data_IF_215404655178
#
_entry.id   IF_215404655178
#
_cell.length_a   1.000
_cell.length_b   1.000
_cell.length_c   1.000
_cell.angle_alpha   90.00
_cell.angle_beta   90.00
_cell.angle_gamma   90.00
#
_symmetry.space_group_name_H-M   'P 1'
#
loop_
_entity.id
_entity.type
_entity.pdbx_description
1 polymer ?
#
# COMPACT_ATOMS: atom_id res chain seq x y z
N UNK A 1 -3.84 4.05 7.74
CA UNK A 1 -3.27 5.57 8.02
C UNK A 1 -1.70 5.21 8.84
N UNK A 2 -0.81 5.25 8.53
CA UNK A 2 0.64 5.00 8.85
C UNK A 2 1.48 6.11 9.49
N UNK A 3 2.09 6.36 10.61
CA UNK A 3 3.16 6.99 11.11
C UNK A 3 4.82 6.48 10.79
N UNK A 4 4.60 7.53 9.89
CA UNK A 4 6.38 6.92 8.84
C UNK A 4 7.39 8.31 9.70
N UNK A 5 8.75 8.20 10.60
CA UNK A 5 9.52 9.08 10.48
C UNK A 5 10.70 9.19 9.31
N UNK A 6 11.06 9.76 8.80
CA UNK A 6 11.72 10.65 7.91
C UNK A 6 13.52 10.73 8.04
N UNK A 7 14.62 10.19 8.52
CA UNK A 7 15.62 10.39 8.79
C UNK A 7 16.57 11.10 7.38
N UNK A 8 16.79 12.28 7.37
CA UNK A 8 17.31 12.45 6.45
C UNK A 8 17.77 14.16 6.38
N UNK A 9 19.14 14.28 6.76
CA UNK A 9 19.92 15.75 6.95
C UNK A 9 19.74 16.64 5.34
N UNK A 10 19.62 16.47 4.16
CA UNK A 10 19.10 17.21 3.53
C UNK A 10 17.43 17.44 3.22
N UNK A 11 17.15 18.91 4.10
CA UNK A 11 16.09 19.37 3.69
C UNK A 11 15.05 18.80 2.49
N UNK A 12 15.84 19.93 1.46
CA UNK A 12 15.02 19.37 0.18
C UNK A 12 13.96 18.18 0.00
N UNK A 13 15.36 17.08 0.17
CA UNK A 13 14.68 15.69 -0.19
C UNK A 13 13.90 15.06 1.31
N UNK A 14 13.98 15.82 2.54
CA UNK A 14 13.49 15.17 3.61
C UNK A 14 12.27 15.67 3.66
N UNK A 15 11.38 16.90 3.29
CA UNK A 15 10.32 18.05 2.77
C UNK A 15 9.63 17.06 1.34
N UNK A 16 10.56 16.81 0.65
CA UNK A 16 10.06 15.94 -0.67
C UNK A 16 9.38 15.01 -0.44
N UNK A 17 9.66 13.87 0.80
CA UNK A 17 9.10 12.55 0.92
C UNK A 17 8.24 12.53 1.92
N UNK A 18 7.88 13.53 2.94
CA UNK A 18 6.85 14.30 4.31
C UNK A 18 5.73 14.54 2.94
N UNK A 19 5.83 15.55 2.20
CA UNK A 19 5.01 16.14 1.42
C UNK A 19 4.13 14.35 0.41
N UNK A 20 5.12 13.88 -0.30
CA UNK A 20 4.43 13.19 -0.76
C UNK A 20 4.11 11.64 -0.17
N UNK A 21 4.57 11.53 1.37
CA UNK A 21 3.69 10.61 2.47
C UNK A 21 2.50 11.61 2.70
N UNK A 22 2.20 12.57 2.97
CA UNK A 22 0.94 13.19 3.35
C UNK A 22 0.25 13.30 2.25
N UNK A 23 0.36 13.48 0.88
CA UNK A 23 -0.70 13.33 -0.45
C UNK A 23 -0.99 12.38 -0.52
N UNK A 24 -0.52 10.41 0.01
CA UNK A 24 -1.05 9.65 -0.12
C UNK A 24 -1.62 8.96 1.28
N UNK A 25 -1.83 9.60 2.44
CA UNK A 25 -2.80 9.91 3.70
C UNK A 25 -2.24 9.14 4.27
N UNK A 26 -0.30 9.18 4.81
CA UNK A 26 -0.04 8.62 5.80
C UNK A 26 0.63 9.95 6.66
N UNK A 27 0.50 10.12 7.87
CA UNK A 27 1.00 11.18 8.78
C UNK A 27 2.93 10.84 8.86
N UNK A 28 3.54 12.15 8.96
CA UNK A 28 5.18 11.96 8.49
C UNK A 28 5.57 13.12 9.91
N UNK A 29 6.56 12.48 10.18
CA UNK A 29 7.66 13.19 11.25
C UNK A 29 8.65 13.09 10.62
N UNK A 30 9.82 14.10 10.83
CA UNK A 30 10.91 14.14 10.20
C UNK A 30 12.15 14.63 11.05
N UNK A 31 13.25 14.15 11.14
CA UNK A 31 14.13 14.52 11.80
C UNK A 31 15.89 14.26 10.78
N UNK A 32 16.47 15.55 11.26
CA UNK A 32 18.12 15.80 10.23
C UNK A 32 18.86 15.34 10.83
N UNK A 33 18.89 14.84 11.88
CA UNK A 33 20.43 13.98 12.70
C UNK A 33 19.95 12.73 13.17
N UNK A 34 20.78 11.69 13.25
CA UNK A 34 20.68 10.60 14.33
C UNK A 34 20.46 10.76 15.83
N UNK A 35 20.57 12.08 15.72
CA UNK A 35 20.11 11.95 17.51
C UNK A 35 18.77 12.57 17.81
N UNK A 36 18.42 13.58 16.42
CA UNK A 36 16.77 13.85 16.59
C UNK A 36 16.17 12.67 17.01
N UNK A 37 16.56 12.34 15.46
CA UNK A 37 15.78 10.67 15.55
C UNK A 37 15.64 9.70 16.74
N UNK A 38 16.72 9.37 17.71
CA UNK A 38 16.90 8.66 18.75
C UNK A 38 16.12 9.09 19.56
N UNK A 39 15.76 10.45 19.97
CA UNK A 39 14.83 11.34 21.08
C UNK A 39 13.63 11.06 20.55
N UNK A 40 13.21 10.66 19.24
CA UNK A 40 12.07 10.68 18.37
C UNK A 40 11.14 9.28 19.08
N UNK A 41 11.88 8.01 18.74
CA UNK A 41 12.28 6.82 18.75
C UNK A 41 11.77 6.79 20.17
N UNK A 42 12.19 7.50 21.21
CA UNK A 42 12.11 7.14 22.43
C UNK A 42 10.82 7.62 22.75
N UNK A 43 9.96 8.63 22.13
CA UNK A 43 9.07 9.23 22.73
C UNK A 43 7.62 9.16 22.22
N UNK A 44 7.85 8.15 20.86
CA UNK A 44 6.73 7.81 19.91
C UNK A 44 7.21 6.32 19.14
N UNK A 45 6.33 5.40 19.00
CA UNK A 45 5.96 4.39 18.17
C UNK A 45 5.89 5.34 16.55
N UNK A 46 6.68 4.42 15.79
CA UNK A 46 6.21 4.39 14.47
C UNK A 46 6.14 3.21 13.10
N UNK A 47 5.40 3.35 11.97
CA UNK A 47 5.12 1.77 11.57
C UNK A 47 5.61 1.49 10.63
N UNK A 48 7.14 2.72 10.38
CA UNK A 48 7.92 3.00 9.20
C UNK A 48 9.20 3.84 9.77
N UNK A 49 10.62 3.06 9.49
CA UNK A 49 11.06 4.32 9.11
C UNK A 49 12.30 4.64 7.85
N UNK A 50 12.31 5.66 7.45
CA UNK A 50 13.03 5.76 6.25
C UNK A 50 14.15 6.48 6.70
N UNK A 51 15.12 5.91 6.45
CA UNK A 51 16.80 6.49 7.08
C UNK A 51 18.19 6.16 6.26
N UNK A 52 18.06 7.91 5.93
CA UNK A 52 19.86 7.95 5.71
C UNK A 52 20.88 7.12 6.28
N UNK A 53 21.95 6.33 5.46
CA UNK A 53 22.89 6.06 6.28
C UNK A 53 23.81 6.80 6.76
N UNK A 54 23.76 8.24 6.02
CA UNK A 54 24.65 9.25 6.04
C UNK A 54 24.53 10.00 6.67
N UNK A 55 24.40 10.03 8.37
CA UNK A 55 23.68 11.43 8.76
C UNK A 55 24.88 11.75 9.80
N UNK A 56 24.63 13.12 9.69
CA UNK A 56 25.37 13.81 11.16
C UNK A 56 25.05 13.08 12.60
N UNK A 57 26.28 12.89 13.45
CA UNK A 57 26.28 11.99 14.54
C UNK A 57 25.93 11.06 14.54
N UNK A 58 24.96 10.48 14.85
CA UNK A 58 24.92 8.81 15.08
C UNK A 58 24.45 8.46 13.18
N UNK A 59 25.09 7.82 12.62
CA UNK A 59 25.11 6.97 11.35
C UNK A 59 23.81 6.33 11.07
N UNK A 60 23.32 5.82 10.18
CA UNK A 60 22.29 5.08 9.83
C UNK A 60 22.41 3.89 10.47
N UNK A 61 23.11 3.54 10.46
CA UNK A 61 23.41 1.80 10.59
C UNK A 61 23.04 1.49 11.76
N UNK A 62 24.08 2.20 12.38
CA UNK A 62 24.12 2.31 14.21
C UNK A 62 22.30 2.81 14.71
N UNK A 63 22.23 3.56 14.04
CA UNK A 63 20.36 4.25 14.59
C UNK A 63 19.47 2.96 13.83
N UNK A 64 19.90 2.08 13.33
CA UNK A 64 18.86 1.19 13.25
C UNK A 64 18.75 -0.26 14.03
N UNK A 65 20.04 0.17 14.91
CA UNK A 65 19.71 -0.53 16.30
C UNK A 65 19.04 -0.29 17.34
N UNK A 66 18.80 0.96 16.98
CA UNK A 66 18.04 1.54 18.31
C UNK A 66 16.24 1.55 17.99
N UNK A 67 15.88 1.13 16.50
CA UNK A 67 14.43 0.93 15.81
C UNK A 67 14.20 -0.40 16.48
N UNK A 68 14.51 -1.14 17.81
CA UNK A 68 13.99 -2.30 17.81
C UNK A 68 12.39 -2.60 17.58
N UNK A 69 12.31 -3.92 16.64
CA UNK A 69 10.70 -3.64 16.13
C UNK A 69 9.75 -2.84 14.99
N UNK A 70 10.52 -1.90 14.67
CA UNK A 70 9.91 -0.54 13.83
C UNK A 70 10.62 -1.22 12.69
N UNK A 71 9.99 -1.66 11.21
CA UNK A 71 10.57 -1.65 9.81
C UNK A 71 11.13 -0.72 9.78
N UNK A 72 12.40 -0.56 9.26
CA UNK A 72 13.64 -0.15 8.61
C UNK A 72 13.74 0.23 6.95
N UNK A 73 13.55 1.06 6.39
CA UNK A 73 13.84 0.96 5.14
C UNK A 73 15.32 2.02 4.78
N UNK A 74 16.31 2.10 4.46
CA UNK A 74 17.36 2.44 3.90
C UNK A 74 17.21 3.64 2.76
N UNK A 75 17.60 4.77 2.53
CA UNK A 75 17.02 5.99 1.58
C UNK A 75 18.88 6.59 1.38
N UNK A 76 19.71 6.17 0.66
CA UNK A 76 21.06 6.65 0.83
C UNK A 76 22.09 6.36 -0.34
N UNK A 77 22.83 7.11 -0.57
CA UNK A 77 23.63 7.52 -1.63
C UNK A 77 24.41 6.22 -2.07
N UNK A 78 24.69 5.61 -0.61
CA UNK A 78 25.63 4.42 -0.93
C UNK A 78 24.90 3.77 -1.81
N UNK A 79 25.48 2.90 -3.04
CA UNK A 79 25.25 1.82 -3.83
C UNK A 79 25.99 0.57 -4.11
N UNK A 80 27.07 0.72 -3.17
CA UNK A 80 27.92 -0.80 -3.33
C UNK A 80 27.26 -1.91 -2.60
N UNK A 81 27.32 -2.94 -3.08
CA UNK A 81 26.72 -4.40 -2.37
C UNK A 81 27.03 -4.52 -1.53
N UNK A 82 28.18 -4.05 -1.01
CA UNK A 82 28.87 -4.34 0.77
C UNK A 82 27.80 -3.40 1.44
N UNK A 83 27.46 -2.13 0.92
CA UNK A 83 26.61 -1.36 1.75
C UNK A 83 25.21 -1.97 2.06
N UNK A 84 24.42 -2.54 0.90
CA UNK A 84 23.17 -3.31 1.27
C UNK A 84 23.31 -4.43 2.04
N UNK A 85 24.46 -5.19 1.59
CA UNK A 85 24.41 -5.96 3.00
C UNK A 85 24.91 -5.99 4.39
N UNK A 86 25.20 -4.66 4.79
CA UNK A 86 25.15 -4.01 5.58
C UNK A 86 24.00 -3.76 6.32
N UNK A 87 23.29 -3.16 5.37
CA UNK A 87 21.90 -2.55 5.83
C UNK A 87 20.96 -3.41 5.85
N UNK A 88 20.74 -5.02 5.11
CA UNK A 88 20.17 -6.19 5.09
C UNK A 88 20.21 -7.03 7.10
N UNK A 89 21.73 -6.78 7.28
CA UNK A 89 22.52 -7.57 8.55
C UNK A 89 21.76 -6.81 9.40
N UNK A 90 21.76 -5.21 9.44
CA UNK A 90 21.00 -4.53 10.29
C UNK A 90 19.75 -4.61 10.41
N UNK A 91 18.60 -5.59 10.07
CA UNK A 91 17.52 -6.01 9.90
C UNK A 91 17.16 -4.96 9.26
N UNK A 92 17.16 -4.35 7.77
CA UNK A 92 16.44 -3.57 7.20
C UNK A 92 15.24 -4.79 6.56
N UNK A 93 14.34 -4.08 6.16
CA UNK A 93 13.23 -4.33 5.39
C UNK A 93 13.34 -4.36 3.73
N UNK A 94 14.27 -3.27 3.39
CA UNK A 94 14.20 -2.38 2.26
C UNK A 94 15.38 -1.52 1.93
N UNK A 95 16.14 -1.07 0.96
CA UNK A 95 17.47 -0.45 0.45
C UNK A 95 16.93 0.32 -0.59
N UNK A 96 16.65 1.63 -0.85
CA UNK A 96 16.80 2.19 -2.05
C UNK A 96 17.89 3.43 -2.30
N UNK A 97 18.70 3.44 -3.66
CA UNK A 97 19.48 4.03 -2.85
C UNK A 97 18.89 5.55 -4.26
N UNK A 98 19.53 6.68 -3.82
CA UNK A 98 19.84 8.03 -4.49
C UNK A 98 20.17 8.00 -5.74
N UNK A 99 19.91 8.71 -6.29
CA UNK A 99 19.07 9.13 -6.74
C UNK A 99 17.23 8.06 -7.22
N UNK A 100 16.61 8.67 -6.51
CA UNK A 100 15.10 7.59 -6.98
C UNK A 100 14.13 8.30 -7.14
N UNK A 101 12.99 7.71 -7.99
CA UNK A 101 12.08 8.68 -8.18
C UNK A 101 10.97 8.31 -7.01
N UNK A 102 10.12 9.33 -6.79
CA UNK A 102 8.93 9.01 -5.50
C UNK A 102 8.13 7.97 -6.04
N UNK A 103 7.81 7.59 -7.05
CA UNK A 103 7.20 6.31 -7.00
C UNK A 103 7.61 5.05 -6.99
N UNK A 104 8.94 5.18 -7.14
CA UNK A 104 9.33 3.38 -6.46
C UNK A 104 9.42 3.82 -5.10
N UNK A 105 9.78 5.20 -4.28
CA UNK A 105 9.89 5.04 -2.51
C UNK A 105 8.50 4.68 -2.21
N UNK A 106 7.45 4.96 -2.69
CA UNK A 106 5.89 5.01 -2.18
C UNK A 106 5.78 3.41 -2.49
N UNK A 107 5.98 3.11 -3.60
CA UNK A 107 5.75 1.59 -3.50
C UNK A 107 6.34 0.40 -2.86
N UNK A 108 7.90 1.01 -2.40
CA UNK A 108 8.42 -0.13 -1.51
C UNK A 108 7.82 0.16 -0.38
N UNK A 109 7.41 1.73 0.61
CA UNK A 109 7.03 1.64 1.68
C UNK A 109 5.70 1.31 1.60
N UNK A 110 4.40 0.89 0.68
CA UNK A 110 3.95 0.26 0.94
C UNK A 110 3.58 -1.04 0.85
N UNK A 111 4.39 -1.80 0.02
CA UNK A 111 5.28 -3.28 0.69
C UNK A 111 5.37 -3.64 1.67
N UNK A 112 6.40 -2.46 3.00
CA UNK A 112 6.66 -2.76 4.08
C UNK A 112 5.58 -2.87 4.87
N UNK A 113 4.77 -1.56 4.73
CA UNK A 113 3.85 -1.58 5.89
C UNK A 113 2.60 -2.73 5.58
N UNK A 114 2.61 -3.38 4.13
CA UNK A 114 1.33 -4.46 4.16
C UNK A 114 1.78 -5.44 4.59
N UNK A 115 3.33 -5.96 4.61
CA UNK A 115 3.88 -7.44 5.25
C UNK A 115 3.80 -7.08 6.80
N UNK A 116 4.00 -5.68 7.52
CA UNK A 116 4.14 -5.32 8.86
C UNK A 116 2.29 -4.96 9.48
N UNK A 117 1.63 -5.29 8.66
CA UNK A 117 -0.11 -5.41 9.23
C UNK A 117 -0.47 -3.87 9.89
N UNK A 118 0.34 -2.81 9.19
CA UNK A 118 0.08 -1.43 9.63
C UNK A 118 -0.33 -0.54 8.35
N UNK A 119 -0.39 -1.01 7.14
CA UNK A 119 -1.21 -0.56 6.02
C UNK A 119 -2.74 -1.26 5.87
N UNK A 120 -3.70 -0.64 6.53
CA UNK A 120 -5.20 -0.52 6.47
C UNK A 120 -5.60 0.26 4.71
N UNK A 121 -4.36 0.76 4.00
CA UNK A 121 -4.75 1.44 2.72
C UNK A 121 -5.38 0.56 1.60
N UNK A 122 -5.85 -0.93 1.94
CA UNK A 122 -6.64 -1.84 1.26
C UNK A 122 -8.12 -1.47 1.40
N UNK A 123 -9.86 -1.52 1.07
CA UNK A 123 -10.73 -1.57 1.12
C UNK A 123 -11.24 -2.80 2.02
N UNK A 124 -11.76 -2.89 2.89
CA UNK A 124 -12.11 -3.96 3.29
C UNK A 124 -13.56 -4.11 3.11
N UNK A 125 -14.01 -5.56 2.99
CA UNK A 125 -15.26 -5.73 2.87
C UNK A 125 -15.36 -7.33 3.52
N UNK A 126 -15.82 -7.14 5.02
CA UNK A 126 -15.71 -8.43 5.71
C UNK A 126 -14.02 -9.25 5.73
N UNK A 127 -14.33 -10.26 5.30
CA UNK A 127 -13.20 -10.89 5.09
C UNK A 127 -11.86 -10.42 4.25
N UNK A 128 -12.56 -9.96 3.22
CA UNK A 128 -11.79 -9.49 1.73
C UNK A 128 -11.21 -8.07 2.23
N UNK A 129 -9.78 -7.77 1.20
CA UNK A 129 -8.75 -6.53 1.44
C UNK A 129 -9.04 -6.23 0.08
N UNK A 130 -9.23 -5.11 -0.66
CA UNK A 130 -8.84 -4.49 -1.52
C UNK A 130 -7.76 -3.71 -2.06
N UNK A 131 -6.75 -4.25 -2.02
CA UNK A 131 -5.18 -2.85 -2.31
C UNK A 131 -5.63 -2.22 -3.58
N UNK A 132 -5.69 -1.25 -3.82
CA UNK A 132 -6.06 -0.36 -5.78
C UNK A 132 -5.16 -0.09 -6.06
N UNK A 133 -3.68 0.08 -5.21
CA UNK A 133 -2.49 0.47 -5.28
C UNK A 133 -1.62 -0.58 -6.29
N UNK A 134 -1.70 -1.83 -5.45
CA UNK A 134 -1.22 -2.63 -6.03
C UNK A 134 -1.99 -3.19 -6.51
N UNK A 135 -3.19 -3.40 -6.69
CA UNK A 135 -4.21 -4.27 -7.99
C UNK A 135 -4.27 -5.50 -7.15
N UNK A 136 -3.89 -5.45 -5.78
CA UNK A 136 -3.94 -6.74 -5.02
C UNK A 136 -5.53 -6.90 -4.21
N UNK A 137 -5.63 -8.43 -4.39
CA UNK A 137 -6.85 -8.63 -3.36
C UNK A 137 -6.95 -9.91 -2.24
N UNK A 138 -6.43 -9.57 -1.45
CA UNK A 138 -6.85 -10.71 -0.01
C UNK A 138 -7.69 -11.17 0.60
N UNK A 139 -7.84 -12.51 0.77
CA UNK A 139 -8.92 -12.73 1.42
C UNK A 139 -8.67 -13.25 3.46
N UNK A 140 -8.40 -13.21 4.40
CA UNK A 140 -8.08 -13.72 5.63
C UNK A 140 -6.75 -13.19 5.24
N UNK A 141 -5.67 -12.35 4.79
CA UNK A 141 -4.47 -12.33 4.92
C UNK A 141 -4.04 -12.97 3.25
N UNK A 142 -4.36 -13.95 2.81
CA UNK A 142 -4.08 -14.62 1.80
C UNK A 142 -4.58 -14.09 0.13
N UNK A 143 -3.34 -13.86 -0.49
CA UNK A 143 -3.81 -13.20 -1.43
C UNK A 143 -4.20 -13.98 -2.43
N UNK A 144 -5.34 -13.91 -3.56
CA UNK A 144 -6.51 -14.01 -3.82
C UNK A 144 -6.05 -14.00 -5.62
N UNK A 145 -5.91 -14.57 -6.20
CA UNK A 145 -5.56 -14.52 -7.93
C UNK A 145 -6.95 -13.92 -8.73
N UNK A 146 -7.14 -13.07 -9.34
CA UNK A 146 -8.15 -12.34 -9.73
C UNK A 146 -7.76 -12.12 -11.71
N UNK A 147 -8.43 -12.52 -12.77
CA UNK A 147 -8.07 -12.07 -13.58
C UNK A 147 -8.13 -10.63 -14.13
N UNK A 148 -7.76 -10.01 -14.79
CA UNK A 148 -7.61 -8.58 -15.05
C UNK A 148 -9.34 -7.91 -15.10
N UNK A 149 -10.26 -8.70 -15.69
CA UNK A 149 -11.55 -8.28 -15.78
C UNK A 149 -12.20 -8.17 -14.55
N UNK A 150 -11.82 -10.01 -13.51
CA UNK A 150 -12.28 -9.99 -12.28
C UNK A 150 -11.97 -8.91 -11.49
N UNK A 151 -10.84 -8.46 -11.42
CA UNK A 151 -9.96 -7.27 -10.52
C UNK A 151 -10.96 -5.68 -10.92
N UNK A 152 -11.00 -5.33 -12.44
CA UNK A 152 -11.86 -4.39 -12.60
C UNK A 152 -13.36 -4.08 -12.37
N UNK A 153 -13.63 -5.21 -12.49
CA UNK A 153 -15.46 -5.53 -12.18
C UNK A 153 -15.27 -5.47 -10.42
N UNK A 154 -14.77 -6.04 -9.75
CA UNK A 154 -14.85 -5.80 -8.01
C UNK A 154 -14.39 -4.03 -7.78
N UNK A 155 -13.04 -3.86 -8.67
CA UNK A 155 -12.93 -2.81 -7.89
C UNK A 155 -14.42 -1.75 -8.31
N UNK A 156 -14.99 -1.43 -9.49
CA UNK A 156 -15.90 -1.10 -10.03
C UNK A 156 -16.95 -0.92 -8.86
N UNK A 157 -17.21 -2.05 -7.97
CA UNK A 157 -18.16 -2.75 -7.19
C UNK A 157 -17.65 -1.65 -5.72
N UNK A 158 -16.55 -2.06 -5.51
CA UNK A 158 -15.95 -1.18 -4.36
C UNK A 158 -15.90 0.58 -4.41
N UNK A 159 -15.47 0.80 -5.76
CA UNK A 159 -15.51 1.99 -5.35
C UNK A 159 -16.79 2.78 -5.94
N UNK A 160 -18.13 2.27 -6.12
CA UNK A 160 -19.33 2.48 -5.96
C UNK A 160 -20.43 1.60 -5.15
N UNK A 161 -19.63 1.15 -4.11
CA UNK A 161 -20.22 0.31 -2.50
C UNK A 161 -21.93 0.95 -2.31
N UNK A 162 -22.44 0.59 -1.57
CA UNK A 162 -23.70 0.88 -1.29
C UNK A 162 -24.75 1.09 -2.66
N UNK A 163 -23.71 1.60 -3.84
CA UNK A 163 -24.68 1.78 -5.03
C UNK A 163 -25.43 0.64 -5.91
N UNK A 164 -26.51 0.61 -6.55
CA UNK A 164 -26.73 -0.71 -7.52
C UNK A 164 -26.37 0.26 -9.09
N UNK A 165 -25.42 -0.59 -9.33
CA UNK A 165 -25.48 -0.89 -10.64
C UNK A 165 -25.72 -1.29 -12.04
N UNK A 166 -26.30 -1.02 -12.66
CA UNK A 166 -26.67 -1.37 -13.96
C UNK A 166 -25.74 -2.70 -14.66
N UNK A 167 -26.25 -4.00 -14.91
CA UNK A 167 -25.28 -4.55 -16.18
C UNK A 167 -24.55 -3.76 -16.99
N UNK A 168 -24.79 -2.83 -17.59
CA UNK A 168 -24.28 -2.36 -18.77
C UNK A 168 -22.93 -1.17 -18.06
N UNK A 169 -23.69 -0.37 -16.76
CA UNK A 169 -22.33 0.16 -16.31
C UNK A 169 -21.39 -0.56 -15.39
N UNK A 170 -21.72 -1.74 -15.22
CA UNK A 170 -20.52 -2.73 -14.64
C UNK A 170 -19.69 -3.30 -15.68
N UNK A 171 -20.27 -3.49 -17.03
CA UNK A 171 -19.77 -3.61 -18.59
C UNK A 171 -18.67 -2.65 -18.96
N UNK A 172 -19.27 -1.61 -18.62
CA UNK A 172 -18.83 0.15 -18.92
C UNK A 172 -17.30 -0.24 -18.54
N UNK A 173 -17.59 -0.12 -17.06
CA UNK A 173 -16.40 0.12 -16.25
C UNK A 173 -15.64 -1.00 -16.26
N UNK A 174 -15.47 -1.91 -16.44
CA UNK A 174 -14.32 -3.14 -16.23
C UNK A 174 -14.43 -3.80 -17.54
N UNK A 175 -14.60 -3.38 -18.97
CA UNK A 175 -14.21 -3.81 -20.27
C UNK A 175 -14.41 -2.47 -20.88
N UNK A 176 -14.52 -1.61 -20.56
CA UNK A 176 -14.39 -0.13 -21.74
C UNK A 176 -15.78 -0.13 -22.66
N UNK A 177 -15.88 0.93 -23.15
CA UNK A 177 -16.77 1.91 -24.05
C UNK A 177 -17.22 0.63 -24.90
N UNK A 178 -15.91 0.56 -25.93
CA UNK A 178 -15.38 -0.40 -26.95
C UNK A 178 -15.75 -1.50 -26.94
N UNK A 179 -16.60 -2.03 -25.80
CA UNK A 179 -16.87 -3.57 -25.44
C UNK A 179 -18.52 -3.83 -26.16
N UNK A 180 -18.19 -4.67 -27.22
CA UNK A 180 -19.77 -5.04 -27.98
C UNK A 180 -19.72 -6.45 -27.41
N UNK A 181 -19.56 -6.95 -26.48
CA UNK A 181 -19.80 -8.22 -26.01
C UNK A 181 -21.69 -8.06 -24.95
N UNK A 182 -22.25 -9.25 -24.52
CA UNK A 182 -23.13 -9.66 -23.78
C UNK A 182 -23.40 -8.84 -22.73
N UNK A 183 -23.99 -8.60 -21.89
CA UNK A 183 -24.33 -8.08 -20.21
C UNK A 183 -23.96 -9.05 -19.72
N UNK A 184 -24.44 -9.75 -19.86
CA UNK A 184 -24.55 -11.33 -19.46
C UNK A 184 -23.09 -11.93 -18.74
N UNK A 185 -22.16 -11.54 -19.82
CA UNK A 185 -20.55 -11.38 -19.03
C UNK A 185 -20.55 -11.00 -17.85
N UNK A 186 -20.95 -10.17 -16.90
CA UNK A 186 -20.85 -9.57 -16.22
C UNK A 186 -21.21 -10.48 -15.22
N UNK A 187 -22.47 -11.07 -15.28
CA UNK A 187 -23.45 -11.91 -14.53
C UNK A 187 -22.20 -13.55 -14.05
N UNK A 188 -21.80 -13.95 -15.23
CA UNK A 188 -20.99 -15.35 -14.98
C UNK A 188 -19.66 -14.46 -14.23
N UNK A 189 -18.56 -13.08 -14.26
CA UNK A 189 -17.54 -12.79 -13.50
C UNK A 189 -18.39 -11.94 -11.82
N UNK A 190 -19.50 -11.68 -11.86
CA UNK A 190 -19.48 -11.63 -10.64
C UNK A 190 -20.38 -13.24 -10.04
N UNK A 191 -20.12 -14.35 -10.69
CA UNK A 191 -21.08 -15.54 -9.81
C UNK A 191 -18.73 -16.03 -9.79
N UNK A 192 -18.12 -15.80 -10.29
CA UNK A 192 -16.90 -16.28 -9.91
C UNK A 192 -16.13 -15.25 -8.69
N UNK A 193 -16.55 -13.97 -8.67
CA UNK A 193 -16.24 -13.23 -7.49
C UNK A 193 -16.61 -13.52 -6.42
N UNK A 194 -17.97 -13.91 -6.36
CA UNK A 194 -18.60 -14.04 -5.29
C UNK A 194 -18.20 -15.88 -4.54
N UNK A 195 -17.66 -16.41 -5.34
CA UNK A 195 -16.91 -18.06 -5.34
C UNK A 195 -15.50 -17.64 -4.74
N UNK A 196 -14.55 -16.85 -5.42
CA UNK A 196 -12.74 -16.59 -5.08
C UNK A 196 -12.99 -15.96 -3.24
N UNK A 197 -13.90 -14.73 -3.68
CA UNK A 197 -13.74 -14.30 -2.36
C UNK A 197 -15.25 -13.97 -1.33
N UNK A 198 -15.98 -15.25 -1.23
CA UNK A 198 -16.88 -15.34 -0.76
C UNK A 198 -17.72 -14.38 -0.53
N UNK A 199 -17.78 -13.92 -1.26
CA UNK A 199 -18.93 -12.33 -1.23
C UNK A 199 -19.86 -12.57 -1.75
N UNK A 200 -20.63 -14.14 -1.22
CA UNK A 200 -22.34 -14.08 -2.12
C UNK A 200 -23.32 -13.35 -1.21
N UNK A 201 -22.47 -13.24 0.11
CA UNK A 201 -23.64 -12.26 0.97
C UNK A 201 -23.70 -10.22 0.82
N UNK A 202 -22.44 -10.10 0.81
CA UNK A 202 -21.91 -8.74 0.51
C UNK A 202 -22.57 -8.33 -1.37
N UNK A 203 -22.11 -8.97 -2.13
CA UNK A 203 -22.22 -8.70 -3.18
C UNK A 203 -24.16 -8.96 -3.93
N UNK A 204 -24.99 -8.43 -3.96
CA UNK A 204 -26.06 -8.31 -4.18
C UNK A 204 -26.81 -8.30 -5.41
N UNK A 205 -27.56 -9.44 -5.87
CA UNK A 205 -28.26 -9.12 -6.96
C UNK A 205 -29.50 -7.78 -6.52
N UNK A 206 -29.61 -7.01 -7.60
CA UNK A 206 -30.80 -6.09 -7.83
C UNK A 206 -31.45 -6.43 -8.75
N UNK A 207 -32.63 -6.75 -8.20
CA UNK A 207 -33.84 -7.13 -9.48
C UNK A 207 -33.52 -6.32 -10.48
N UNK A 208 -34.02 -6.58 -11.81
CA UNK A 208 -34.42 -5.91 -12.91
C UNK A 208 -32.89 -4.59 -12.96
N UNK A 209 -32.63 -4.37 -12.02
CA UNK A 209 -31.42 -3.44 -12.08
C UNK A 209 -29.73 -4.51 -12.37
N UNK A 210 -28.55 -4.56 -11.76
CA UNK A 210 -27.69 -5.39 -11.99
C UNK A 210 -27.44 -5.80 -10.29
N UNK A 211 -26.00 -5.25 -10.27
CA UNK A 211 -25.81 -6.29 -8.63
C UNK A 211 -25.10 -4.75 -7.62
N UNK A 212 -24.80 -4.46 -6.55
CA UNK A 212 -24.87 -3.63 -5.59
C UNK A 212 -23.66 -4.57 -4.68
N UNK A 213 -22.81 -4.09 -4.48
CA UNK A 213 -21.43 -4.57 -2.91
C UNK A 213 -22.15 -3.81 -2.04
N UNK A 214 -22.48 -4.36 -0.99
CA UNK A 214 -23.12 -4.10 0.69
C UNK A 214 -21.79 -4.16 1.29
N UNK A 215 -21.57 -3.21 2.33
CA UNK A 215 -20.49 -3.62 3.59
C UNK A 215 -21.75 -4.44 4.23
N UNK A 216 -20.61 -5.45 5.32
CA UNK A 216 -20.78 -6.84 6.04
C UNK A 216 -20.69 -6.15 7.43
#
# INVERSE_FOLDING_TARGET
MARILVVEDEETIRNLICWNLELVGHSSSSAADGWEAKRMLERQQFDLILLDVMLPGIDGYRLAEYCAGTPVMFVTAKDEIQDKMKGFQAGAEDYLVKPFEIVELLARIHVILRRNGTDESGIRIGDVMIDMTSRAVYRKGVEVELTPQEYELFEALVRNRNIALSREKLLELAWGFDYEGDTRTVDVHIQKLRQKLSLEKAIKTVYKVGYRLEEM
#
